data_IF_850986769251
#
_entry.id   IF_850986769251
#
_cell.length_a   1.000
_cell.length_b   1.000
_cell.length_c   1.000
_cell.angle_alpha   90.00
_cell.angle_beta   90.00
_cell.angle_gamma   90.00
#
_symmetry.space_group_name_H-M   'P 1'
#
loop_
_entity.id
_entity.type
_entity.pdbx_description
1 polymer ?
#
# COMPACT_ATOMS: atom_id res chain seq x y z
N UNK A 1 -0.32 -55.41 0.11
CA UNK A 1 -1.49 -54.44 -0.39
C UNK A 1 -1.68 -53.11 0.47
N UNK A 2 -2.52 -53.46 1.89
CA UNK A 2 -2.79 -52.24 2.50
C UNK A 2 -1.90 -51.45 3.37
N UNK A 3 -0.33 -51.78 3.34
CA UNK A 3 0.80 -51.31 3.79
C UNK A 3 1.19 -50.16 2.32
N UNK A 4 1.28 -50.42 1.25
CA UNK A 4 1.56 -49.78 0.03
C UNK A 4 0.89 -48.46 -0.01
N UNK A 5 -0.72 -48.83 -0.25
CA UNK A 5 -1.26 -47.38 -0.32
C UNK A 5 -1.42 -46.34 1.33
N UNK A 6 -1.03 -46.75 1.84
CA UNK A 6 -0.73 -45.95 3.23
C UNK A 6 0.41 -44.89 2.62
N UNK A 7 1.75 -45.67 2.04
CA UNK A 7 2.74 -44.72 1.63
C UNK A 7 2.51 -44.01 0.38
N UNK A 8 1.60 -44.07 -0.36
CA UNK A 8 1.06 -43.76 -1.68
C UNK A 8 0.35 -42.09 -1.23
N UNK A 9 -0.43 -42.44 -0.09
CA UNK A 9 -1.53 -41.36 1.19
C UNK A 9 0.09 -39.80 1.03
N UNK A 10 0.91 -40.53 1.97
CA UNK A 10 1.97 -39.86 2.39
C UNK A 10 2.49 -39.20 1.83
N UNK A 11 3.16 -39.03 -0.22
CA UNK A 11 3.58 -38.80 -1.00
C UNK A 11 2.39 -37.47 -1.70
N UNK A 12 1.19 -38.01 -1.80
CA UNK A 12 0.59 -36.75 -2.07
C UNK A 12 0.05 -35.48 -1.50
N UNK A 13 0.71 -35.64 0.43
CA UNK A 13 0.70 -33.90 1.00
C UNK A 13 1.36 -33.34 0.90
N UNK A 14 2.76 -33.85 0.06
CA UNK A 14 4.12 -33.01 0.77
C UNK A 14 4.25 -32.09 -0.71
N UNK A 15 2.82 -31.46 -1.21
CA UNK A 15 3.54 -30.46 -2.30
C UNK A 15 2.22 -28.98 -2.11
N UNK A 16 2.40 -29.00 -0.94
CA UNK A 16 1.88 -27.22 -0.62
C UNK A 16 3.33 -26.48 0.35
N UNK A 17 4.25 -26.64 -0.15
CA UNK A 17 4.82 -25.94 0.66
C UNK A 17 5.29 -24.97 -0.42
N UNK A 18 4.46 -23.41 -0.34
CA UNK A 18 4.62 -22.31 -1.14
C UNK A 18 5.50 -21.71 -0.66
N UNK A 19 6.81 -21.80 -1.36
CA UNK A 19 7.94 -20.93 -1.38
C UNK A 19 7.38 -19.75 -1.35
N UNK A 20 7.52 -18.66 -0.33
CA UNK A 20 6.41 -17.35 -0.59
C UNK A 20 8.06 -16.10 -1.69
N UNK A 21 8.83 -16.63 -1.32
CA UNK A 21 10.23 -16.08 -2.24
C UNK A 21 10.89 -16.91 -2.95
N UNK A 22 10.40 -15.92 -4.23
CA UNK A 22 11.09 -16.51 -5.21
C UNK A 22 12.69 -16.45 -5.58
N UNK A 23 13.82 -17.04 -5.84
CA UNK A 23 15.06 -16.58 -5.88
C UNK A 23 15.31 -16.62 -7.76
N UNK A 24 15.81 -16.03 -8.09
CA UNK A 24 15.78 -15.86 -9.68
C UNK A 24 17.45 -15.05 -10.03
N UNK A 25 17.99 -15.63 -11.34
CA UNK A 25 19.26 -14.90 -12.02
C UNK A 25 18.72 -14.65 -13.09
N UNK A 26 19.42 -13.22 -12.95
CA UNK A 26 18.77 -11.91 -14.28
C UNK A 26 20.50 -11.57 -14.90
N UNK A 27 20.36 -11.86 -15.94
CA UNK A 27 21.37 -11.79 -16.98
C UNK A 27 21.24 -10.48 -17.06
N UNK A 28 21.74 -8.94 -16.60
CA UNK A 28 22.12 -7.99 -17.12
C UNK A 28 22.62 -7.42 -18.61
N UNK A 29 22.78 -6.74 -19.25
CA UNK A 29 22.99 -6.49 -20.39
C UNK A 29 24.05 -5.03 -20.00
N UNK A 30 23.20 -4.40 -19.36
CA UNK A 30 23.94 -3.28 -18.81
C UNK A 30 24.67 -3.48 -18.02
N UNK A 31 25.00 -4.23 -16.68
CA UNK A 31 25.57 -4.36 -16.01
C UNK A 31 27.15 -5.35 -16.46
N UNK A 32 26.48 -6.33 -17.35
CA UNK A 32 27.71 -7.22 -18.01
C UNK A 32 27.56 -8.77 -16.87
N UNK A 33 26.84 -8.93 -16.33
CA UNK A 33 26.74 -9.46 -15.31
C UNK A 33 25.75 -10.49 -15.01
N UNK A 34 25.32 -11.44 -14.10
CA UNK A 34 23.83 -11.83 -13.66
C UNK A 34 23.79 -11.10 -12.17
N UNK A 35 22.81 -10.71 -12.08
CA UNK A 35 22.16 -10.34 -10.94
C UNK A 35 21.20 -11.52 -10.22
N UNK A 36 21.36 -11.38 -8.73
CA UNK A 36 20.09 -12.51 -8.11
C UNK A 36 19.84 -11.47 -7.68
N UNK A 37 18.43 -12.17 -7.83
CA UNK A 37 17.30 -11.12 -7.30
C UNK A 37 16.21 -12.31 -6.25
N UNK A 38 15.35 -11.56 -5.22
CA UNK A 38 14.70 -12.50 -4.44
C UNK A 38 13.23 -11.67 -4.95
N UNK A 39 12.12 -12.27 -5.11
CA UNK A 39 11.01 -11.54 -5.32
C UNK A 39 9.72 -12.67 -4.56
N UNK A 40 8.98 -12.20 -3.61
CA UNK A 40 7.91 -12.23 -3.12
C UNK A 40 6.63 -12.02 -3.56
N UNK A 41 6.13 -12.90 -3.87
CA UNK A 41 4.71 -12.36 -4.59
C UNK A 41 3.43 -12.35 -3.08
N UNK A 42 2.48 -11.48 -3.46
CA UNK A 42 1.30 -11.60 -2.53
C UNK A 42 0.29 -12.70 -2.38
N UNK A 43 0.08 -13.20 -1.66
CA UNK A 43 -0.66 -14.35 -0.83
C UNK A 43 -2.02 -15.56 -1.70
N UNK A 44 -2.68 -13.95 -2.38
CA UNK A 44 -3.28 -14.77 -3.44
C UNK A 44 -2.92 -14.70 -4.88
N UNK A 45 -2.13 -14.38 -5.47
CA UNK A 45 -1.58 -13.98 -6.22
C UNK A 45 -1.75 -14.82 -7.85
N UNK A 46 -2.11 -16.11 -7.62
CA UNK A 46 -2.20 -16.95 -8.38
C UNK A 46 -3.69 -16.75 -8.40
N UNK A 47 -4.79 -16.66 -7.68
CA UNK A 47 -6.07 -17.09 -7.52
C UNK A 47 -6.98 -15.89 -7.77
N UNK A 48 -6.16 -14.78 -7.63
CA UNK A 48 -6.27 -12.75 -8.16
C UNK A 48 -5.93 -12.85 -9.19
N UNK A 49 -6.54 -13.46 -10.81
CA UNK A 49 -5.89 -13.23 -11.59
C UNK A 49 -5.91 -11.79 -12.57
N UNK A 50 -7.14 -11.07 -11.99
CA UNK A 50 -7.64 -9.77 -12.63
C UNK A 50 -6.85 -8.67 -11.89
N UNK A 51 -6.35 -9.11 -10.61
CA UNK A 51 -5.67 -8.00 -9.64
C UNK A 51 -3.96 -7.80 -10.18
N UNK A 52 -3.73 -6.55 -10.31
CA UNK A 52 -2.46 -6.18 -10.41
C UNK A 52 -2.07 -4.90 -8.71
N UNK A 53 -0.37 -5.20 -8.60
CA UNK A 53 0.25 -5.03 -7.15
C UNK A 53 1.14 -3.93 -7.49
N UNK A 54 1.27 -2.55 -6.57
CA UNK A 54 2.54 -1.82 -7.11
C UNK A 54 3.54 -3.16 -6.48
N UNK A 55 4.80 -2.57 -6.60
CA UNK A 55 5.64 -3.30 -6.57
C UNK A 55 6.92 -2.11 -5.77
N UNK A 56 7.59 -3.37 -4.49
CA UNK A 56 8.49 -2.36 -3.70
C UNK A 56 9.92 -3.42 -4.09
N UNK A 57 11.09 -2.30 -4.55
CA UNK A 57 12.27 -2.42 -4.83
C UNK A 57 13.07 -2.29 -3.75
N UNK A 58 13.92 -3.18 -3.53
CA UNK A 58 14.85 -3.34 -2.34
C UNK A 58 15.92 -3.23 -2.69
N UNK A 59 16.82 -2.84 -2.16
CA UNK A 59 18.23 -2.32 -2.60
C UNK A 59 18.67 -3.53 -0.86
N UNK A 60 20.18 -3.71 -1.46
CA UNK A 60 20.70 -4.04 -0.26
C UNK A 60 20.03 -5.97 -0.18
N UNK A 61 18.83 -6.24 -0.85
CA UNK A 61 18.19 -7.25 -0.42
C UNK A 61 19.17 -8.42 0.21
N UNK A 62 20.54 -8.83 0.74
CA UNK A 62 21.00 -9.54 1.50
C UNK A 62 20.75 -9.58 2.86
N UNK A 63 20.14 -8.50 3.49
CA UNK A 63 19.79 -7.83 4.81
C UNK A 63 18.36 -7.12 4.95
N UNK A 64 18.07 -6.45 3.67
CA UNK A 64 16.82 -5.59 3.99
C UNK A 64 15.65 -5.83 3.68
N UNK A 65 16.22 -7.34 2.30
CA UNK A 65 14.25 -8.17 1.78
C UNK A 65 13.38 -9.07 3.34
N UNK A 66 14.40 -9.44 4.06
CA UNK A 66 13.13 -9.77 4.81
C UNK A 66 12.27 -9.07 5.96
N UNK A 67 13.13 -7.80 6.29
CA UNK A 67 12.56 -6.79 7.00
C UNK A 67 11.05 -6.27 6.08
N UNK A 68 11.55 -6.08 5.33
CA UNK A 68 10.37 -5.16 3.81
C UNK A 68 9.28 -6.38 4.05
N UNK A 69 9.62 -7.45 2.96
CA UNK A 69 8.79 -8.22 2.60
C UNK A 69 8.16 -8.83 3.78
N UNK A 70 8.43 -9.25 4.98
CA UNK A 70 7.60 -9.40 6.17
C UNK A 70 6.54 -8.65 6.96
N UNK A 71 6.98 -7.21 6.49
CA UNK A 71 6.12 -6.00 6.95
C UNK A 71 4.87 -6.02 5.93
N UNK A 72 5.41 -6.15 4.78
CA UNK A 72 4.32 -5.80 3.48
C UNK A 72 3.54 -7.14 3.65
N UNK A 73 4.14 -8.40 3.57
CA UNK A 73 3.01 -9.60 4.33
C UNK A 73 2.42 -9.41 5.17
N UNK A 74 2.36 -8.56 6.25
CA UNK A 74 1.92 -8.58 7.74
C UNK A 74 0.75 -7.52 7.73
N UNK A 75 1.05 -6.17 6.50
CA UNK A 75 0.67 -5.36 6.69
C UNK A 75 -0.99 -5.48 5.52
N UNK A 76 -0.78 -5.91 4.48
CA UNK A 76 -1.54 -6.53 3.28
C UNK A 76 -2.28 -7.34 4.01
N UNK A 77 -1.84 -8.14 5.09
CA UNK A 77 -3.13 -9.30 5.76
C UNK A 77 -4.22 -8.61 6.15
N UNK A 78 -3.60 -7.10 6.39
CA UNK A 78 -4.73 -6.62 7.41
C UNK A 78 -5.52 -5.21 6.65
N UNK A 79 -5.09 -5.41 5.59
CA UNK A 79 -5.38 -4.55 5.01
C UNK A 79 -4.65 -2.78 5.04
N UNK A 80 -4.09 -2.86 5.70
CA UNK A 80 -3.03 -2.02 5.87
C UNK A 80 -2.15 -1.15 4.73
N UNK A 81 -2.37 -1.74 4.06
CA UNK A 81 -1.56 -1.38 3.07
C UNK A 81 -1.96 -2.44 1.69
N UNK A 82 -1.84 -2.44 0.70
CA UNK A 82 -2.47 -2.80 -0.68
C UNK A 82 -1.08 -4.19 -0.46
N UNK A 83 -1.86 -5.26 -1.15
CA UNK A 83 -0.85 -6.41 -1.36
C UNK A 83 -0.03 -6.04 -2.40
N UNK A 84 1.35 -6.56 -2.60
CA UNK A 84 2.90 -5.82 -2.89
C UNK A 84 3.63 -7.12 -3.33
N UNK A 85 4.06 -6.55 -4.85
CA UNK A 85 5.48 -7.36 -5.13
C UNK A 85 6.48 -6.78 -4.43
N UNK A 86 7.08 -7.67 -3.89
CA UNK A 86 8.74 -7.18 -3.12
C UNK A 86 9.63 -7.59 -4.08
N UNK A 87 10.70 -7.13 -4.71
CA UNK A 87 11.43 -7.39 -5.77
C UNK A 87 12.88 -6.75 -5.11
N UNK A 88 13.39 -7.49 -4.51
CA UNK A 88 15.11 -7.72 -3.36
C UNK A 88 15.99 -7.52 -4.88
N UNK A 89 16.83 -6.75 -4.86
CA UNK A 89 18.27 -6.69 -5.75
C UNK A 89 19.62 -6.94 -4.84
N UNK A 90 20.04 -7.75 -4.86
CA UNK A 90 20.88 -8.77 -3.49
C UNK A 90 22.43 -8.34 -4.79
N UNK A 91 23.42 -7.48 -3.42
CA UNK A 91 24.31 -6.20 -3.83
C UNK A 91 25.97 -7.00 -2.53
N UNK A 92 25.69 -7.53 -1.83
CA UNK A 92 26.83 -8.21 -0.75
C UNK A 92 28.44 -7.95 -1.57
N UNK A 93 28.29 -8.33 -2.62
CA UNK A 93 29.76 -8.16 -3.22
C UNK A 93 29.97 -7.06 -4.36
N UNK A 94 29.27 -5.96 -4.46
CA UNK A 94 28.68 -4.81 -5.64
C UNK A 94 28.20 -4.07 -5.11
N UNK A 95 27.66 -3.29 -3.84
CA UNK A 95 27.43 -2.72 -3.13
C UNK A 95 28.17 -1.27 -3.24
N UNK A 96 29.05 -1.26 -3.29
CA UNK A 96 30.00 -0.30 -3.46
C UNK A 96 30.22 0.13 -4.74
N UNK A 97 30.69 -0.48 -5.48
CA UNK A 97 30.71 -0.87 -7.07
C UNK A 97 28.96 0.20 -7.80
N UNK A 98 28.00 -0.55 -6.84
CA UNK A 98 26.56 -0.16 -7.73
C UNK A 98 26.06 1.36 -7.65
N UNK A 99 27.36 1.50 -6.31
CA UNK A 99 26.58 3.36 -5.55
C UNK A 99 27.40 3.92 -6.00
N UNK A 100 28.48 3.56 -6.83
CA UNK A 100 29.85 4.49 -7.19
C UNK A 100 28.96 5.57 -7.60
N UNK A 101 29.59 6.79 -7.80
CA UNK A 101 29.23 8.37 -8.15
C UNK A 101 30.78 9.45 -7.95
N UNK A 102 30.69 10.16 -9.36
CA UNK A 102 31.97 10.70 -9.68
C UNK A 102 32.03 11.64 -8.91
N UNK A 103 33.40 11.89 -8.56
CA UNK A 103 34.05 12.87 -7.73
C UNK A 103 34.15 14.55 -7.95
N UNK A 104 33.45 14.84 -9.59
CA UNK A 104 33.43 16.17 -10.03
C UNK A 104 31.81 17.00 -9.94
N UNK A 105 30.95 16.01 -10.27
CA UNK A 105 29.33 16.30 -10.47
C UNK A 105 28.84 15.54 -9.44
N UNK A 106 29.28 14.14 -8.76
CA UNK A 106 28.44 13.45 -7.66
C UNK A 106 27.39 12.71 -8.70
N UNK A 107 27.00 12.37 -9.62
CA UNK A 107 26.28 11.53 -10.11
C UNK A 107 26.38 10.53 -10.29
N UNK A 108 25.95 9.00 -10.79
CA UNK A 108 26.19 7.76 -10.90
C UNK A 108 27.02 7.45 -12.00
N UNK A 109 28.58 7.25 -11.75
CA UNK A 109 29.55 6.79 -12.61
C UNK A 109 29.70 5.32 -13.12
N UNK A 110 30.47 4.96 -14.08
CA UNK A 110 31.08 3.72 -14.02
C UNK A 110 30.14 2.63 -13.60
N UNK A 111 30.38 1.75 -12.89
CA UNK A 111 29.59 0.75 -12.48
C UNK A 111 28.21 1.16 -11.86
N UNK A 112 28.37 2.20 -11.01
CA UNK A 112 26.96 3.14 -10.44
C UNK A 112 26.23 3.71 -11.46
N UNK A 113 26.73 3.81 -12.73
CA UNK A 113 25.63 4.16 -13.59
C UNK A 113 25.27 3.14 -14.77
N UNK A 114 26.04 2.28 -14.58
CA UNK A 114 25.53 1.19 -15.50
C UNK A 114 24.40 0.30 -14.38
N UNK A 115 24.11 0.20 -12.60
CA UNK A 115 23.78 -0.12 -12.21
C UNK A 115 21.95 1.10 -12.14
N UNK A 116 22.31 2.35 -12.59
CA UNK A 116 21.45 2.97 -12.40
C UNK A 116 20.50 3.05 -14.00
N UNK A 117 21.24 2.65 -14.66
CA UNK A 117 20.52 1.88 -15.93
C UNK A 117 19.90 0.86 -16.09
N UNK A 118 20.38 -0.38 -15.25
CA UNK A 118 20.00 -1.36 -14.66
C UNK A 118 18.96 -1.50 -14.19
N UNK A 119 18.53 -0.53 -12.98
CA UNK A 119 17.13 -0.66 -12.28
C UNK A 119 16.18 -0.08 -13.44
N UNK A 120 16.08 0.84 -14.35
CA UNK A 120 15.48 1.83 -15.11
C UNK A 120 15.13 1.16 -16.02
N UNK A 121 15.92 0.59 -16.95
CA UNK A 121 16.07 0.62 -18.09
C UNK A 121 15.57 -1.21 -18.37
N UNK A 122 16.20 -1.90 -17.26
CA UNK A 122 16.19 -3.41 -17.21
C UNK A 122 15.22 -3.99 -16.54
N UNK A 123 15.39 -3.89 -15.03
CA UNK A 123 15.17 -4.81 -13.94
C UNK A 123 13.00 -4.50 -14.18
N UNK A 124 12.94 -3.12 -13.82
CA UNK A 124 11.48 -2.48 -13.90
C UNK A 124 10.69 -3.01 -15.08
N UNK A 125 11.21 -3.17 -16.42
CA UNK A 125 10.85 -3.50 -17.78
C UNK A 125 10.75 -5.10 -17.32
N UNK A 126 11.61 -5.88 -17.04
CA UNK A 126 11.20 -7.13 -16.49
C UNK A 126 10.36 -7.81 -15.88
N UNK A 127 10.18 -7.03 -14.65
CA UNK A 127 9.32 -7.25 -13.51
C UNK A 127 7.81 -6.74 -13.88
N UNK A 128 7.74 -5.69 -14.76
CA UNK A 128 6.56 -5.28 -15.88
C UNK A 128 5.92 -6.45 -16.44
N UNK A 129 6.91 -7.20 -17.42
CA UNK A 129 6.49 -8.39 -18.43
C UNK A 129 6.16 -9.25 -17.67
N UNK A 130 6.45 -9.56 -16.54
CA UNK A 130 6.62 -11.01 -16.10
C UNK A 130 5.27 -11.32 -15.02
N UNK A 131 5.16 -10.04 -14.30
CA UNK A 131 4.32 -9.97 -13.36
C UNK A 131 2.91 -8.68 -13.33
N UNK A 132 1.96 -9.02 -12.79
CA UNK A 132 0.59 -7.91 -12.85
C UNK A 132 1.50 -6.89 -12.07
N UNK A 133 1.87 -5.69 -12.78
CA UNK A 133 2.49 -4.88 -11.46
C UNK A 133 0.96 -3.46 -11.81
N UNK A 134 1.04 -2.76 -10.94
CA UNK A 134 0.82 -1.48 -11.20
C UNK A 134 1.70 -0.43 -10.81
N UNK A 135 1.14 0.95 -11.46
CA UNK A 135 1.69 1.67 -11.67
C UNK A 135 2.91 2.41 -10.67
N UNK A 136 2.66 2.58 -9.49
CA UNK A 136 3.18 2.18 -7.81
C UNK A 136 4.45 1.68 -7.50
N UNK A 137 5.10 2.37 -7.89
CA UNK A 137 6.66 1.66 -7.03
C UNK A 137 7.32 2.43 -6.31
N UNK A 138 7.73 1.79 -5.27
CA UNK A 138 8.82 1.97 -4.21
C UNK A 138 9.91 1.35 -4.23
N UNK A 139 10.98 2.34 -3.46
CA UNK A 139 12.74 2.18 -3.28
C UNK A 139 13.02 1.62 -1.99
N UNK A 140 13.41 1.28 -2.15
CA UNK A 140 13.42 1.29 -0.46
C UNK A 140 15.14 1.26 -0.01
N UNK A 141 16.09 1.77 0.62
CA UNK A 141 17.62 1.73 0.50
C UNK A 141 18.07 1.99 2.33
N UNK A 142 19.20 1.64 2.13
CA UNK A 142 19.75 1.96 3.47
C UNK A 142 21.29 2.55 3.73
N UNK A 143 21.93 3.34 4.41
CA UNK A 143 22.95 4.05 4.05
C UNK A 143 23.51 4.11 1.97
N UNK A 144 24.42 3.88 1.72
CA UNK A 144 24.98 4.01 0.56
C UNK A 144 23.72 3.83 -0.66
N UNK A 145 22.85 2.66 0.10
CA UNK A 145 21.62 2.45 -1.05
C UNK A 145 20.80 3.04 -1.02
N UNK A 146 20.70 3.73 -0.01
CA UNK A 146 19.53 5.01 0.28
C UNK A 146 19.96 6.28 -0.37
N UNK A 147 21.07 6.60 -0.29
CA UNK A 147 21.70 7.86 -1.21
C UNK A 147 21.60 7.70 -2.96
N UNK A 148 21.66 6.37 -2.94
CA UNK A 148 21.23 6.42 -4.42
C UNK A 148 20.49 5.86 -4.92
N UNK A 149 19.01 5.47 -4.22
CA UNK A 149 17.74 6.22 -4.60
C UNK A 149 17.62 7.56 -5.07
N UNK A 150 18.44 8.71 -4.16
CA UNK A 150 18.03 9.55 -4.35
C UNK A 150 18.26 10.45 -5.77
N UNK A 151 19.16 9.68 -6.87
CA UNK A 151 19.26 10.16 -7.82
C UNK A 151 18.48 9.64 -8.85
N UNK A 152 17.44 8.84 -9.13
CA UNK A 152 16.09 9.12 -9.21
C UNK A 152 15.24 9.90 -9.29
N UNK A 153 15.17 10.81 -8.04
CA UNK A 153 14.62 12.14 -8.11
C UNK A 153 14.99 12.99 -9.03
N UNK A 154 16.16 12.83 -9.55
CA UNK A 154 16.77 13.96 -10.81
C UNK A 154 15.99 13.30 -12.10
N UNK A 155 15.35 12.46 -12.15
CA UNK A 155 14.97 12.32 -13.80
C UNK A 155 13.31 12.94 -13.90
N UNK A 156 13.21 12.77 -14.91
CA UNK A 156 11.48 13.83 -15.38
C UNK A 156 10.92 12.41 -16.37
N UNK A 157 9.52 12.13 -16.26
CA UNK A 157 9.67 11.79 -14.27
C UNK A 157 10.74 11.13 -13.75
N UNK A 158 10.24 11.24 -12.22
CA UNK A 158 11.50 10.32 -11.59
C UNK A 158 10.82 8.69 -11.60
N UNK A 159 11.55 7.44 -10.70
CA UNK A 159 11.41 6.73 -11.29
C UNK A 159 10.60 5.68 -10.07
N UNK A 160 10.91 6.19 -8.95
CA UNK A 160 9.84 5.70 -7.93
C UNK A 160 8.74 7.20 -7.66
N UNK A 161 7.54 6.19 -7.29
CA UNK A 161 6.50 7.46 -6.24
C UNK A 161 6.62 7.22 -5.25
N UNK A 162 7.76 6.79 -4.51
CA UNK A 162 7.76 6.31 -2.97
C UNK A 162 9.77 5.92 -2.58
N UNK A 163 10.16 6.74 -1.42
CA UNK A 163 11.04 6.55 -0.93
C UNK A 163 11.30 6.58 -0.19
N UNK A 164 12.24 5.21 0.18
CA UNK A 164 12.13 4.89 1.74
C UNK A 164 13.54 5.00 2.27
N UNK A 165 14.00 5.74 2.57
CA UNK A 165 15.46 6.05 2.83
C UNK A 165 15.94 6.17 3.75
N UNK A 166 16.59 5.02 4.42
CA UNK A 166 17.29 4.90 6.26
C UNK A 166 18.54 5.07 6.24
N UNK A 167 19.06 6.60 6.98
CA UNK A 167 20.17 6.72 7.22
C UNK A 167 21.20 6.62 5.87
N UNK A 168 20.89 7.56 4.87
CA UNK A 168 21.38 7.67 3.84
C UNK A 168 23.06 8.22 4.30
N UNK A 169 23.87 7.83 3.36
CA UNK A 169 25.20 8.01 3.26
C UNK A 169 25.19 9.04 2.24
N UNK A 170 24.95 10.77 2.27
CA UNK A 170 24.60 11.96 1.11
C UNK A 170 25.97 11.74 0.26
N UNK A 171 25.65 11.61 -1.18
CA UNK A 171 26.91 12.12 -2.30
C UNK A 171 26.81 14.01 -1.34
N UNK A 172 27.92 14.51 -1.70
CA UNK A 172 28.12 15.98 -1.47
C UNK A 172 27.33 17.09 -2.47
N UNK A 173 26.32 17.86 -2.02
CA UNK A 173 25.38 18.33 -2.70
C UNK A 173 24.11 18.11 -2.78
N UNK A 174 23.85 16.63 -2.33
CA UNK A 174 22.48 16.00 -2.59
C UNK A 174 21.32 16.32 -2.06
N UNK A 175 21.42 17.24 -0.75
CA UNK A 175 20.39 18.31 -0.48
C UNK A 175 20.29 19.49 -1.05
N UNK A 176 21.24 20.12 -1.45
CA UNK A 176 20.87 21.31 -2.70
C UNK A 176 20.14 21.14 -3.84
N UNK A 177 20.75 19.84 -4.74
CA UNK A 177 20.26 19.29 -5.54
C UNK A 177 18.78 18.83 -5.24
N UNK A 178 18.29 18.23 -4.89
CA UNK A 178 17.09 17.76 -3.90
C UNK A 178 15.88 19.06 -3.74
N UNK A 179 16.37 20.29 -3.14
CA UNK A 179 15.78 21.55 -2.29
C UNK A 179 15.25 21.67 -4.01
N UNK A 180 15.81 21.79 -5.08
CA UNK A 180 16.01 22.21 -6.24
C UNK A 180 15.18 21.57 -7.50
N UNK A 181 15.34 20.39 -7.18
CA UNK A 181 14.09 19.34 -8.01
C UNK A 181 12.76 19.10 -7.65
N UNK A 182 12.94 18.57 -6.25
CA UNK A 182 11.52 18.49 -5.60
C UNK A 182 10.50 19.72 -6.02
N UNK A 183 10.48 20.80 -5.68
CA UNK A 183 9.14 21.64 -5.91
C UNK A 183 9.17 21.97 -7.55
N UNK A 184 9.57 20.83 -8.87
CA UNK A 184 9.68 21.06 -10.08
C UNK A 184 9.23 19.35 -10.79
N UNK A 185 8.52 18.92 -9.53
CA UNK A 185 7.85 17.48 -9.86
C UNK A 185 6.50 17.44 -9.82
N UNK A 186 6.36 17.26 -10.74
CA UNK A 186 4.80 16.97 -11.33
C UNK A 186 3.75 15.84 -10.92
N UNK A 187 4.92 14.88 -10.45
CA UNK A 187 4.13 13.57 -10.13
C UNK A 187 3.98 13.40 -8.91
N UNK A 188 2.80 12.55 -8.22
CA UNK A 188 2.88 12.55 -6.74
C UNK A 188 4.14 11.24 -6.22
N UNK A 189 4.58 11.98 -5.04
CA UNK A 189 6.35 11.62 -4.70
C UNK A 189 5.88 11.45 -3.03
N UNK A 190 5.87 10.30 -2.21
CA UNK A 190 6.19 9.63 -1.08
C UNK A 190 7.64 9.92 -0.61
N UNK A 191 8.08 10.63 0.64
CA UNK A 191 9.36 10.11 0.32
C UNK A 191 9.80 10.06 2.57
N UNK A 192 9.91 8.97 2.77
CA UNK A 192 10.22 9.04 3.97
C UNK A 192 11.65 8.79 4.43
N UNK A 193 12.11 9.46 5.31
CA UNK A 193 13.53 9.67 5.74
C UNK A 193 13.48 9.21 7.34
N UNK A 194 14.35 8.77 7.52
CA UNK A 194 14.77 8.25 8.62
C UNK A 194 16.24 8.16 9.10
N UNK A 195 16.29 8.60 10.42
CA UNK A 195 17.78 8.17 11.14
C UNK A 195 17.33 8.16 12.89
N UNK A 196 18.78 7.46 13.19
CA UNK A 196 18.35 7.02 14.56
C UNK A 196 19.65 8.19 15.74
N UNK A 197 19.12 7.65 17.09
CA UNK A 197 20.33 8.62 18.15
C UNK A 197 21.54 8.16 18.24
N UNK A 198 21.13 6.82 18.14
CA UNK A 198 22.97 6.12 18.25
C UNK A 198 23.66 5.34 17.05
N UNK A 199 23.16 6.29 15.60
CA UNK A 199 23.44 5.95 14.65
C UNK A 199 25.07 6.42 14.16
N UNK A 200 25.53 6.05 13.26
CA UNK A 200 26.81 7.06 12.79
C UNK A 200 27.06 8.10 12.71
N UNK A 201 27.47 9.12 13.55
CA UNK A 201 27.22 10.55 13.98
C UNK A 201 27.29 11.45 12.43
N UNK A 202 27.81 11.40 11.46
CA UNK A 202 27.94 11.60 10.65
C UNK A 202 26.71 11.88 9.78
N UNK A 203 26.25 10.40 9.23
CA UNK A 203 25.47 10.32 8.54
C UNK A 203 23.46 10.72 9.21
N UNK A 204 23.73 11.15 11.01
CA UNK A 204 22.69 11.72 11.62
C UNK A 204 22.75 12.99 11.25
N UNK A 205 23.75 13.36 11.33
CA UNK A 205 23.95 14.99 10.66
C UNK A 205 23.46 15.49 9.80
N UNK A 206 23.60 14.36 8.76
CA UNK A 206 23.93 14.49 6.88
C UNK A 206 22.00 14.27 7.03
N UNK A 207 21.20 13.44 7.27
CA UNK A 207 19.99 13.16 7.67
C UNK A 207 19.36 14.25 8.35
N UNK A 208 19.83 14.72 9.46
CA UNK A 208 19.07 16.05 10.08
C UNK A 208 19.14 16.98 9.20
N UNK A 209 20.23 17.66 8.34
CA UNK A 209 20.44 18.62 7.47
C UNK A 209 19.65 18.67 6.40
N UNK A 210 19.10 17.66 5.44
CA UNK A 210 18.58 16.93 4.41
C UNK A 210 16.97 17.30 5.37
N UNK A 211 16.64 16.30 6.30
CA UNK A 211 15.35 16.68 6.79
C UNK A 211 15.32 18.74 6.76
N UNK A 212 16.19 19.12 7.63
CA UNK A 212 15.75 20.83 7.84
C UNK A 212 15.71 21.26 6.64
N UNK A 213 16.15 21.04 5.22
CA UNK A 213 15.84 21.08 3.64
C UNK A 213 14.28 20.64 4.02
N UNK A 214 14.34 19.58 3.91
CA UNK A 214 13.09 18.69 3.03
C UNK A 214 11.48 19.30 3.66
N UNK A 215 11.93 19.83 5.03
CA UNK A 215 10.75 20.13 5.77
C UNK A 215 9.69 21.46 5.41
N UNK A 216 10.66 22.61 4.57
CA UNK A 216 10.14 23.41 4.38
C UNK A 216 9.84 23.57 2.81
N UNK A 217 10.06 22.47 2.18
CA UNK A 217 9.59 22.67 0.76
C UNK A 217 7.58 21.99 0.61
N UNK A 218 7.10 23.03 0.52
CA UNK A 218 5.52 23.29 0.33
C UNK A 218 5.17 23.43 -1.46
N UNK A 219 5.25 22.13 -1.54
CA UNK A 219 4.34 21.46 -2.96
C UNK A 219 3.17 20.54 -2.57
N UNK A 220 2.16 20.46 -3.47
CA UNK A 220 1.24 19.39 -3.32
C UNK A 220 1.24 18.01 -3.56
N UNK A 221 2.28 18.04 -4.57
CA UNK A 221 2.93 16.41 -4.99
C UNK A 221 4.41 15.93 -4.05
N UNK A 222 4.36 16.37 -3.31
CA UNK A 222 5.49 15.87 -2.05
C UNK A 222 5.01 15.30 -0.67
N UNK A 223 5.30 14.29 -0.64
CA UNK A 223 4.84 13.84 0.78
C UNK A 223 5.44 13.32 1.52
N UNK A 224 6.00 14.30 2.38
CA UNK A 224 7.03 14.37 2.38
C UNK A 224 7.21 13.88 4.45
N UNK A 225 7.82 12.86 4.68
CA UNK A 225 8.05 12.25 6.06
C UNK A 225 9.27 11.73 7.00
N UNK A 226 9.37 12.12 8.04
CA UNK A 226 10.55 12.48 8.66
C UNK A 226 10.76 11.28 10.04
N UNK A 227 11.55 10.54 10.41
CA UNK A 227 11.63 10.17 12.12
C UNK A 227 13.17 9.67 12.41
N UNK A 228 13.48 10.36 13.79
CA UNK A 228 14.57 10.15 14.33
C UNK A 228 14.49 8.89 15.44
N UNK A 229 14.92 7.88 15.48
CA UNK A 229 14.30 6.64 16.31
C UNK A 229 14.94 6.58 17.57
N UNK A 230 14.82 7.37 18.77
CA UNK A 230 15.57 7.46 20.01
C UNK A 230 16.13 5.90 20.26
N UNK A 231 17.47 5.78 20.89
CA UNK A 231 18.04 4.62 21.20
C UNK A 231 18.11 3.17 20.03
N UNK A 232 17.74 3.86 18.71
CA UNK A 232 18.19 3.06 17.68
C UNK A 232 19.66 2.90 17.40
N UNK A 233 20.32 2.01 17.15
CA UNK A 233 21.52 2.26 15.73
C UNK A 233 21.53 2.25 14.58
N UNK A 234 22.55 2.14 13.89
CA UNK A 234 22.63 2.43 12.30
C UNK A 234 22.07 1.13 12.07
N UNK A 235 22.17 0.07 12.40
CA UNK A 235 20.89 -1.01 12.00
C UNK A 235 19.76 -1.70 12.39
N UNK A 236 19.98 -1.51 14.05
CA UNK A 236 18.20 -1.52 14.44
C UNK A 236 17.52 -0.42 14.16
N UNK A 237 17.52 0.87 13.56
CA UNK A 237 16.61 1.70 12.99
C UNK A 237 16.25 1.05 11.61
N UNK A 238 16.79 -0.05 10.67
CA UNK A 238 15.76 -0.71 9.98
C UNK A 238 14.69 -1.43 9.98
N UNK A 239 14.63 -2.50 11.25
CA UNK A 239 13.47 -3.10 11.63
C UNK A 239 12.50 -1.76 12.59
N UNK A 240 13.14 -1.10 12.66
CA UNK A 240 11.58 0.21 13.39
C UNK A 240 11.36 0.85 12.22
N UNK A 241 12.30 1.68 11.42
CA UNK A 241 12.18 2.62 9.99
C UNK A 241 10.94 1.61 9.15
N UNK A 242 11.37 0.70 8.68
CA UNK A 242 10.76 -0.33 7.54
C UNK A 242 9.04 0.10 7.96
N UNK A 243 8.09 -0.22 8.99
CA UNK A 243 6.93 -0.35 9.52
C UNK A 243 6.49 0.75 9.24
N UNK A 244 6.87 1.57 10.02
CA UNK A 244 6.07 3.39 9.90
C UNK A 244 6.34 3.87 8.82
N UNK A 245 7.56 3.40 8.06
CA UNK A 245 7.40 4.49 6.28
C UNK A 245 6.50 3.31 5.28
N UNK A 246 6.10 2.14 5.32
CA UNK A 246 4.93 1.42 4.94
C UNK A 246 3.88 2.48 5.51
N UNK A 247 3.35 2.52 7.12
CA UNK A 247 2.51 2.91 7.56
C UNK A 247 2.11 4.69 7.01
N UNK A 248 3.14 5.22 7.01
CA UNK A 248 2.94 6.63 6.32
C UNK A 248 2.93 6.77 5.19
N UNK A 249 2.78 6.01 4.04
CA UNK A 249 3.29 5.88 2.82
C UNK A 249 1.84 5.11 2.10
N UNK A 250 1.30 4.35 2.81
CA UNK A 250 0.34 3.55 2.69
C UNK A 250 -1.33 4.32 3.44
N UNK A 251 -0.73 5.38 4.14
CA UNK A 251 -2.11 5.72 4.91
C UNK A 251 -3.63 6.04 4.50
N UNK A 252 -3.60 6.38 3.33
CA UNK A 252 -4.79 7.07 2.32
C UNK A 252 -5.69 5.37 1.92
N UNK A 253 -5.07 4.27 1.99
CA UNK A 253 -5.23 3.31 1.79
C UNK A 253 -5.76 2.21 2.87
N UNK A 254 -5.59 2.41 3.74
CA UNK A 254 -6.19 2.07 5.40
C UNK A 254 -7.42 2.56 5.10
N UNK A 255 -8.29 1.15 5.71
CA UNK A 255 -9.71 0.98 6.15
C UNK A 255 -9.75 2.73 7.48
N UNK A 256 -11.16 2.74 7.12
CA UNK A 256 -11.71 3.91 8.03
C UNK A 256 -11.52 3.66 9.23
N UNK A 257 -10.81 4.43 10.20
CA UNK A 257 -10.03 4.15 11.37
C UNK A 257 -11.65 4.98 12.24
N UNK A 258 -11.67 4.27 13.69
CA UNK A 258 -12.36 4.74 14.72
C UNK A 258 -12.37 6.94 14.83
N UNK A 259 -11.07 7.15 14.41
CA UNK A 259 -10.45 8.16 14.54
C UNK A 259 -11.06 9.02 13.64
N UNK A 260 -11.33 8.36 12.12
CA UNK A 260 -11.46 9.10 10.98
C UNK A 260 -12.50 9.30 10.82
N UNK A 261 -13.19 7.96 11.52
CA UNK A 261 -15.13 8.26 11.65
C UNK A 261 -15.44 9.42 12.42
N UNK A 262 -14.75 9.40 14.08
CA UNK A 262 -15.41 10.89 14.80
C UNK A 262 -14.75 12.02 14.40
N UNK A 263 -13.43 12.22 13.70
CA UNK A 263 -12.96 13.65 13.61
C UNK A 263 -13.17 13.95 12.28
N UNK A 264 -13.66 13.21 10.96
CA UNK A 264 -13.63 13.28 9.89
C UNK A 264 -15.48 13.43 9.48
N UNK A 265 -15.92 11.77 9.81
CA UNK A 265 -17.11 11.67 8.71
C UNK A 265 -18.50 11.97 9.45
N UNK A 266 -18.13 12.33 11.28
CA UNK A 266 -18.90 12.90 11.86
C UNK A 266 -18.96 14.54 11.73
N UNK A 267 -18.27 14.97 11.32
CA UNK A 267 -17.57 16.58 11.06
C UNK A 267 -18.34 17.16 9.82
N UNK A 268 -17.90 16.56 9.08
CA UNK A 268 -17.77 17.05 7.39
C UNK A 268 -19.09 17.17 6.99
N UNK A 269 -19.28 18.53 6.11
CA UNK A 269 -20.39 19.35 5.85
C UNK A 269 -20.95 18.90 4.31
N UNK A 270 -20.00 18.33 3.63
CA UNK A 270 -20.28 17.83 1.86
C UNK A 270 -20.61 16.29 2.49
N UNK A 271 -21.38 16.02 1.16
CA UNK A 271 -21.97 14.57 1.06
C UNK A 271 -20.98 13.28 1.52
N UNK A 272 -21.68 12.33 2.70
CA UNK A 272 -20.77 11.52 3.12
C UNK A 272 -20.77 9.97 1.95
N UNK A 273 -21.35 10.05 0.69
CA UNK A 273 -21.32 9.77 -0.54
C UNK A 273 -19.89 10.05 -1.16
N UNK A 274 -20.03 11.43 -0.93
CA UNK A 274 -18.36 12.01 -2.19
C UNK A 274 -17.37 11.48 -1.64
N UNK A 275 -17.02 11.82 0.16
CA UNK A 275 -16.23 11.32 0.52
C UNK A 275 -15.56 9.44 0.51
N UNK A 276 -16.68 9.18 0.70
CA UNK A 276 -16.34 7.23 0.15
C UNK A 276 -16.13 6.91 -1.13
N UNK A 277 -16.58 7.94 -2.56
CA UNK A 277 -16.16 7.65 -3.53
C UNK A 277 -14.89 8.01 -3.88
N UNK A 278 -14.52 9.24 -3.34
CA UNK A 278 -13.23 10.50 -3.18
C UNK A 278 -12.01 9.65 -2.49
N UNK A 279 -12.31 8.78 -1.53
CA UNK A 279 -11.19 8.18 -0.95
C UNK A 279 -10.83 7.04 -1.74
N UNK A 280 -12.05 6.30 -2.49
CA UNK A 280 -11.25 5.08 -3.52
C UNK A 280 -10.81 5.66 -5.03
N UNK A 281 -11.35 6.61 -4.83
CA UNK A 281 -10.68 7.24 -6.32
C UNK A 281 -9.63 7.31 -6.36
N UNK A 282 -9.11 8.33 -4.84
CA UNK A 282 -7.73 8.56 -4.78
C UNK A 282 -6.91 7.21 -4.70
N UNK A 283 -7.06 6.29 -3.95
CA UNK A 283 -6.45 5.30 -3.66
C UNK A 283 -6.47 4.33 -5.78
N UNK A 284 -7.26 4.57 -5.96
CA UNK A 284 -7.08 4.33 -7.79
C UNK A 284 -6.07 5.25 -8.22
N UNK A 285 -6.17 6.28 -7.98
CA UNK A 285 -5.00 7.16 -9.14
C UNK A 285 -4.03 6.91 -8.53
N UNK A 286 -3.83 6.69 -7.09
CA UNK A 286 -2.77 6.77 -6.56
C UNK A 286 -1.60 5.34 -6.69
N UNK A 287 -2.07 4.11 -6.66
CA UNK A 287 -1.36 2.83 -6.44
C UNK A 287 -1.57 2.20 -7.83
N UNK A 288 -2.70 2.95 -8.61
CA UNK A 288 -3.14 2.32 -10.37
C UNK A 288 -3.79 0.65 -9.99
N UNK A 289 -4.58 0.32 -8.38
CA UNK A 289 -5.48 -0.37 -8.05
C UNK A 289 -6.63 -0.29 -8.07
N UNK A 290 -7.50 -1.31 -8.54
CA UNK A 290 -9.09 -0.90 -8.85
C UNK A 290 -9.62 -2.13 -7.83
N UNK A 291 -9.56 -1.66 -6.13
CA UNK A 291 -10.18 -2.82 -5.23
C UNK A 291 -11.07 -2.06 -4.78
N UNK A 292 -12.36 -3.14 -4.89
CA UNK A 292 -13.92 -2.57 -4.19
C UNK A 292 -14.11 -1.97 -2.93
N UNK A 293 -14.99 -0.88 -2.71
CA UNK A 293 -14.73 -0.67 -1.23
C UNK A 293 -15.53 -1.61 -0.35
N UNK A 294 -14.77 -1.84 0.55
CA UNK A 294 -14.52 -2.62 1.67
C UNK A 294 -15.79 -2.77 2.75
N UNK A 295 -16.27 -3.90 3.23
CA UNK A 295 -17.55 -3.83 3.73
C UNK A 295 -17.41 -3.03 5.04
N UNK A 296 -15.95 -2.74 6.04
CA UNK A 296 -16.21 -2.23 6.77
C UNK A 296 -16.10 -0.22 6.84
N UNK A 297 -15.68 -0.21 5.22
CA UNK A 297 -15.90 1.37 5.19
C UNK A 297 -17.24 1.32 4.60
N UNK A 298 -17.89 0.52 3.84
CA UNK A 298 -19.59 0.57 3.60
C UNK A 298 -20.25 1.17 5.51
N UNK A 299 -20.17 -0.10 6.42
CA UNK A 299 -20.49 0.39 7.38
C UNK A 299 -20.27 1.32 8.23
N UNK A 300 -19.17 1.81 8.22
CA UNK A 300 -18.88 2.95 8.63
C UNK A 300 -19.57 4.57 8.14
N UNK A 301 -19.54 4.28 6.89
CA UNK A 301 -20.07 6.26 6.13
C UNK A 301 -21.55 5.89 6.12
N UNK A 302 -22.44 4.42 6.09
CA UNK A 302 -24.08 4.31 5.93
C UNK A 302 -24.15 4.74 7.26
N UNK A 303 -23.14 4.65 8.58
CA UNK A 303 -23.34 4.49 10.12
C UNK A 303 -23.60 6.39 10.57
N UNK A 304 -22.35 7.20 9.80
CA UNK A 304 -22.33 8.30 9.83
C UNK A 304 -23.24 8.71 8.92
N UNK A 305 -24.09 8.70 8.11
CA UNK A 305 -24.76 9.13 7.20
C UNK A 305 -26.44 9.36 7.31
N UNK A 306 -26.14 8.23 8.91
CA UNK A 306 -27.51 7.72 9.56
C UNK A 306 -27.74 8.98 10.57
N UNK A 307 -26.44 8.89 11.19
CA UNK A 307 -26.57 10.08 12.68
C UNK A 307 -26.10 11.15 12.12
N UNK A 308 -25.56 11.89 10.45
CA UNK A 308 -25.96 13.12 10.38
C UNK A 308 -27.43 13.72 9.67
N UNK A 309 -28.12 12.32 9.09
CA UNK A 309 -29.38 12.27 8.50
C UNK A 309 -29.43 12.63 7.36
N UNK A 310 -28.15 12.44 6.61
CA UNK A 310 -27.64 12.72 5.10
C UNK A 310 -28.63 11.49 4.50
N UNK A 311 -29.66 11.38 4.31
CA UNK A 311 -30.75 10.32 3.61
C UNK A 311 -29.91 9.77 2.13
N UNK A 312 -29.87 10.81 1.28
CA UNK A 312 -29.36 10.75 0.06
C UNK A 312 -27.87 10.29 0.17
N UNK A 313 -27.02 10.88 0.63
CA UNK A 313 -25.54 9.55 0.95
C UNK A 313 -25.80 8.71 1.04
N UNK A 314 -26.59 8.16 2.51
CA UNK A 314 -27.29 6.50 2.69
C UNK A 314 -27.73 6.53 1.43
N UNK A 315 -28.52 6.42 0.42
CA UNK A 315 -28.94 6.10 -0.17
C UNK A 315 -27.83 5.35 -1.46
N UNK A 316 -27.57 6.45 -1.69
CA UNK A 316 -26.47 6.20 -2.82
C UNK A 316 -24.60 5.17 -2.12
N UNK A 317 -24.57 5.34 -1.07
CA UNK A 317 -23.95 4.32 -0.77
C UNK A 317 -24.55 3.04 -0.24
N UNK A 318 -25.75 2.60 -0.18
CA UNK A 318 -26.20 1.55 -0.14
C UNK A 318 -26.69 1.09 -1.63
N UNK A 319 -26.96 1.74 -2.61
CA UNK A 319 -27.21 1.23 -3.66
C UNK A 319 -25.56 0.95 -4.68
N UNK A 320 -24.57 1.57 -4.12
CA UNK A 320 -22.90 0.91 -4.45
C UNK A 320 -22.78 -0.53 -3.68
N UNK A 321 -22.89 -0.38 -2.31
CA UNK A 321 -23.23 -1.67 -1.64
C UNK A 321 -23.36 -2.96 -2.38
N UNK A 322 -24.88 -2.66 -3.08
CA UNK A 322 -25.72 -3.79 -3.34
C UNK A 322 -25.04 -4.32 -4.85
N UNK A 323 -24.19 -3.08 -5.53
CA UNK A 323 -23.88 -3.56 -6.76
C UNK A 323 -22.75 -4.38 -6.38
N UNK A 324 -22.01 -4.10 -5.60
CA UNK A 324 -20.32 -4.78 -5.33
C UNK A 324 -20.43 -5.81 -4.66
N UNK A 325 -21.11 -5.80 -3.19
CA UNK A 325 -21.97 -7.27 -2.68
C UNK A 325 -23.52 -7.88 -3.14
N UNK A 326 -23.89 -8.01 -4.59
CA UNK A 326 -24.85 -8.35 -4.78
C UNK A 326 -25.95 -9.62 -3.83
N UNK A 327 -24.54 -10.50 -3.66
CA UNK A 327 -25.31 -11.54 -2.71
C UNK A 327 -25.46 -11.25 -0.94
N UNK A 328 -25.10 -10.12 -0.48
CA UNK A 328 -25.32 -10.09 0.43
C UNK A 328 -26.26 -8.68 1.29
N UNK A 329 -26.97 -9.06 2.61
CA UNK A 329 -27.86 -8.19 3.05
C UNK A 329 -26.92 -6.89 2.89
N UNK A 330 -26.30 -6.26 2.91
CA UNK A 330 -25.28 -5.19 2.97
C UNK A 330 -25.83 -4.02 2.36
N UNK A 331 -26.18 -3.99 1.07
CA UNK A 331 -26.88 -3.02 0.32
C UNK A 331 -28.55 -2.91 0.68
N UNK A 332 -29.31 -4.00 0.47
CA UNK A 332 -30.58 -4.25 0.77
C UNK A 332 -31.00 -3.19 2.39
N UNK A 333 -29.76 -3.77 3.35
CA UNK A 333 -30.47 -3.37 4.89
C UNK A 333 -29.93 -1.78 4.45
N UNK A 334 -29.27 -1.49 4.13
CA UNK A 334 -29.02 0.02 4.26
C UNK A 334 -30.44 1.01 3.31
N UNK A 335 -30.60 0.40 2.02
CA UNK A 335 -31.82 0.61 1.03
C UNK A 335 -32.76 0.73 2.07
N UNK A 336 -33.18 -0.12 3.01
CA UNK A 336 -34.53 -0.45 3.34
C UNK A 336 -34.79 0.41 4.47
N UNK A 337 -33.00 1.10 5.19
CA UNK A 337 -33.17 1.99 6.06
C UNK A 337 -33.35 3.28 5.56
N UNK A 338 -33.19 3.59 4.54
CA UNK A 338 -33.49 4.61 3.82
C UNK A 338 -34.59 4.96 3.37
N UNK A 339 -35.78 3.89 3.24
CA UNK A 339 -36.82 4.18 3.13
C UNK A 339 -37.91 4.10 4.09
N UNK A 340 -36.99 3.35 5.53
CA UNK A 340 -37.49 3.86 6.76
C UNK A 340 -37.87 5.44 6.64
N UNK A 341 -36.55 6.11 6.65
CA UNK A 341 -36.86 7.63 7.09
C UNK A 341 -37.57 8.51 6.78
N UNK A 342 -37.22 8.04 5.18
CA UNK A 342 -37.95 8.89 4.30
C UNK A 342 -39.30 8.93 3.80
N UNK A 343 -40.14 7.78 4.68
CA UNK A 343 -41.36 7.81 4.81
C UNK A 343 -41.89 6.85 3.89
N UNK A 344 -41.41 5.79 3.13
CA UNK A 344 -42.07 4.69 2.39
C UNK A 344 -42.04 3.49 3.46
N UNK A 345 -42.20 3.53 4.45
CA UNK A 345 -42.36 2.05 5.08
C UNK A 345 -42.75 1.10 4.22
N UNK A 346 -43.44 1.26 4.10
CA UNK A 346 -43.77 -0.16 2.60
C UNK A 346 -43.03 -0.70 1.62
N UNK A 347 -41.96 0.00 1.12
CA UNK A 347 -41.17 -0.02 0.26
C UNK A 347 -40.25 -0.42 1.21
N UNK A 348 -39.49 0.25 2.51
CA UNK A 348 -38.45 -0.62 3.12
C UNK A 348 -38.76 -1.61 3.64
N UNK A 349 -40.39 -2.44 4.38
CA UNK A 349 -40.70 -3.84 4.53
C UNK A 349 -40.41 -4.94 3.06
N UNK A 350 -40.95 -4.42 1.97
CA UNK A 350 -40.27 -5.47 1.15
C UNK A 350 -39.06 -5.37 0.74
N UNK A 351 -38.10 -4.56 0.68
CA UNK A 351 -36.55 -4.43 0.68
C UNK A 351 -36.24 -5.85 1.75
N UNK A 352 -36.30 -5.39 2.84
CA UNK A 352 -36.16 -6.34 4.14
C UNK A 352 -36.59 -7.85 4.15
N UNK A 353 -37.93 -7.95 3.45
CA UNK A 353 -38.02 -9.01 2.66
C UNK A 353 -37.88 -9.71 1.85
N UNK A 354 -37.29 -9.44 0.98
CA UNK A 354 -36.63 -9.73 -0.25
C UNK A 354 -35.22 -10.17 -0.18
N UNK A 355 -34.48 -10.24 0.83
CA UNK A 355 -33.48 -10.08 0.84
C UNK A 355 -33.11 -11.72 1.70
N UNK A 356 -34.04 -12.63 1.63
CA UNK A 356 -34.06 -13.61 2.09
C UNK A 356 -32.86 -15.15 1.89
N UNK A 357 -32.29 -14.74 1.06
CA UNK A 357 -31.48 -15.61 0.81
C UNK A 357 -30.38 -15.29 -0.03
N UNK A 358 -29.54 -14.02 0.48
CA UNK A 358 -28.93 -13.31 0.92
C UNK A 358 -27.81 -13.89 2.12
N UNK A 359 -26.51 -13.47 1.92
CA UNK A 359 -25.39 -13.53 3.14
C UNK A 359 -25.31 -12.70 3.42
N UNK A 360 -25.69 -13.03 5.12
CA UNK A 360 -25.01 -12.14 6.41
C UNK A 360 -23.90 -11.74 6.24
N UNK A 361 -23.85 -10.11 6.64
CA UNK A 361 -22.80 -9.39 6.74
C UNK A 361 -22.60 -8.49 8.39
N UNK A 362 -21.50 -9.36 9.14
CA UNK A 362 -21.76 -8.83 10.24
C UNK A 362 -22.61 -9.00 11.34
N UNK A 363 -22.91 -7.74 11.68
CA UNK A 363 -24.21 -7.37 12.55
C UNK A 363 -25.49 -7.55 11.89
N UNK A 364 -25.75 -7.65 10.70
CA UNK A 364 -26.52 -7.58 9.45
C UNK A 364 -27.46 -8.35 9.64
N UNK A 365 -28.17 -9.41 10.17
CA UNK A 365 -28.47 -10.81 9.78
C UNK A 365 -29.73 -10.72 8.94
N UNK A 366 -30.08 -12.14 8.71
CA UNK A 366 -31.26 -11.81 8.17
C UNK A 366 -32.56 -11.95 9.35
N UNK A 367 -32.34 -12.62 10.12
CA UNK A 367 -33.34 -11.98 11.59
C UNK A 367 -33.55 -10.74 11.74
N UNK A 368 -32.43 -9.65 11.96
CA UNK A 368 -32.23 -8.32 11.59
C UNK A 368 -33.19 -7.42 10.41
N UNK A 369 -32.88 -8.29 9.57
CA UNK A 369 -33.86 -7.80 8.28
C UNK A 369 -35.59 -8.36 8.67
N UNK A 370 -35.45 -9.40 8.69
CA UNK A 370 -37.06 -10.25 9.12
C UNK A 370 -37.41 -9.17 10.46
N UNK A 371 -37.41 -8.79 11.70
CA UNK A 371 -37.31 -8.31 12.57
C UNK A 371 -37.79 -7.04 11.99
N UNK A 372 -37.14 -6.25 11.49
CA UNK A 372 -37.47 -4.70 10.76
C UNK A 372 -38.91 -4.83 9.85
N UNK A 373 -38.51 -5.64 8.79
CA UNK A 373 -39.87 -5.61 8.49
C UNK A 373 -41.06 -6.52 9.08
N UNK A 374 -41.13 -6.87 10.14
CA UNK A 374 -42.42 -7.39 10.82
C UNK A 374 -42.80 -6.41 11.97
N UNK A 375 -41.51 -5.57 12.16
CA UNK A 375 -41.94 -4.02 12.98
C UNK A 375 -42.75 -3.05 12.01
N UNK A 376 -42.30 -3.17 10.83
CA UNK A 376 -43.05 -2.18 10.11
C UNK A 376 -44.54 -2.25 9.58
N UNK A 377 -44.39 -3.70 9.72
CA UNK A 377 -46.15 -4.36 9.42
C UNK A 377 -46.90 -4.01 10.89
N UNK A 378 -46.32 -4.13 11.96
CA UNK A 378 -47.05 -4.04 13.08
C UNK A 378 -47.46 -2.74 13.32
N UNK A 379 -46.25 -1.43 13.08
CA UNK A 379 -46.48 -0.24 13.22
C UNK A 379 -47.38 0.48 12.04
N UNK A 380 -47.39 0.00 11.40
CA UNK A 380 -48.57 0.34 9.96
C UNK A 380 -49.83 -0.26 9.41
N UNK A 381 -49.81 -1.60 10.08
CA UNK A 381 -51.12 -2.17 9.95
C UNK A 381 -50.98 -3.19 8.32
N UNK A 382 -49.96 -3.30 7.85
CA UNK A 382 -49.56 -3.97 6.47
C UNK A 382 -50.19 -5.43 6.56
#
# INVERSE_FOLDING_TARGET
>A
MKKTILLLAFLTFGFLANAQVIYEEFNSDRLQETRRLKIQLPRNYDTNTDKVYPVIIVLDADYLFEPVAGNVDYFSYWEDMPESIVVGVMQARTRFDDCNYDSGNYLPSEKGADFFEFLGLELLPYIDESYRTAKFVVGVGHDFTANFLNFYLYKSPPLFNGYIVLSPELSPNATKRMAGRIPKITTEIFYYLATATDDIKELTQDAEALNNTLKSIDTPNFNYYYDNFQGATHYSLVARGIPVALEKMFAIYRPISREEYNTVLLTIKTPISDYLIDKYKTIKDLFGIDDIIRVNDYIATTKAAEKQKQWESLKVIAEMAKREYPETVLGPYYLGRYYEEVGEPKKAMRIFQGAFDKEEVGFITLDVMLDKADKIKEDFGY
#
